data_IF_157493039458
#
_entry.id   IF_157493039458
#
_cell.length_a   1.000
_cell.length_b   1.000
_cell.length_c   1.000
_cell.angle_alpha   90.00
_cell.angle_beta   90.00
_cell.angle_gamma   90.00
#
_symmetry.space_group_name_H-M   'P 1'
#
loop_
_entity.id
_entity.type
_entity.pdbx_description
1 polymer ?
#
# COMPACT_ATOMS: atom_id res chain seq x y z
N UNK A 1 36.22 7.33 -2.85
CA UNK A 1 35.30 7.09 -2.12
C UNK A 1 35.56 5.58 -2.82
N UNK A 2 35.16 4.43 -1.45
CA UNK A 2 35.23 3.11 -2.28
C UNK A 2 34.27 2.76 -2.84
N UNK A 3 34.56 2.03 -4.38
CA UNK A 3 33.60 2.02 -4.74
C UNK A 3 31.82 0.93 -4.64
N UNK A 4 32.16 -0.02 -3.33
CA UNK A 4 31.16 -0.39 -2.32
C UNK A 4 30.26 0.66 -2.08
N UNK A 5 30.60 1.61 -1.22
CA UNK A 5 30.09 2.86 -0.85
C UNK A 5 29.10 3.60 -1.57
N UNK A 6 29.80 3.53 -3.12
CA UNK A 6 29.31 4.35 -4.40
C UNK A 6 27.72 3.44 -4.54
N UNK A 7 27.99 2.16 -4.81
CA UNK A 7 27.37 0.73 -5.06
C UNK A 7 26.06 1.22 -3.69
N UNK A 8 26.31 0.83 -2.36
CA UNK A 8 25.40 1.37 -1.57
C UNK A 8 24.71 2.12 -2.15
N UNK A 9 25.12 3.48 -2.40
CA UNK A 9 24.34 4.85 -2.05
C UNK A 9 23.13 4.89 -3.49
N UNK A 10 24.13 4.14 -4.30
CA UNK A 10 23.18 4.49 -5.36
C UNK A 10 21.49 3.30 -5.41
N UNK A 11 22.02 1.76 -5.07
CA UNK A 11 20.75 1.06 -4.09
C UNK A 11 19.82 1.78 -3.43
N UNK A 12 20.26 2.46 -1.83
CA UNK A 12 19.59 3.21 -0.95
C UNK A 12 18.73 4.73 -2.17
N UNK A 13 19.37 4.95 -3.20
CA UNK A 13 18.61 5.91 -3.48
C UNK A 13 17.73 5.14 -4.46
N UNK A 14 17.30 4.45 -4.86
CA UNK A 14 16.45 3.78 -5.63
C UNK A 14 15.47 3.40 -5.31
N UNK A 15 15.94 2.68 -4.02
CA UNK A 15 14.85 1.69 -2.99
C UNK A 15 14.46 2.40 -1.74
N UNK A 16 14.41 3.45 -1.78
CA UNK A 16 14.33 4.25 -0.56
C UNK A 16 12.89 4.43 -0.30
N UNK A 17 11.65 3.94 -1.37
CA UNK A 17 10.33 4.50 -1.45
C UNK A 17 9.87 3.10 -0.57
N UNK A 18 10.67 1.69 -1.34
CA UNK A 18 9.93 0.68 -1.08
C UNK A 18 10.97 0.21 0.89
N UNK A 19 11.92 0.89 1.40
CA UNK A 19 12.46 0.93 2.44
C UNK A 19 11.41 1.37 3.26
N UNK A 20 10.95 2.45 3.04
CA UNK A 20 10.45 3.50 3.88
C UNK A 20 8.98 2.66 4.27
N UNK A 21 8.36 2.06 3.19
CA UNK A 21 6.97 1.53 3.68
C UNK A 21 7.10 0.24 4.07
N UNK A 22 7.88 -0.41 3.83
CA UNK A 22 8.57 -1.83 4.42
C UNK A 22 8.99 -2.01 5.94
N UNK A 23 10.08 -0.92 6.26
CA UNK A 23 10.44 -0.76 7.63
C UNK A 23 9.53 -0.58 8.65
N UNK A 24 8.66 0.10 8.45
CA UNK A 24 7.41 0.23 9.78
C UNK A 24 7.00 -1.32 9.65
N UNK A 25 6.70 -1.80 9.05
CA UNK A 25 6.00 -3.25 9.00
C UNK A 25 7.03 -3.95 10.09
N UNK A 26 8.11 -4.34 9.52
CA UNK A 26 9.06 -5.09 10.15
C UNK A 26 9.38 -4.49 11.25
N UNK A 27 9.68 -3.48 11.81
CA UNK A 27 9.78 -3.14 13.14
C UNK A 27 8.76 -2.91 13.74
N UNK A 28 7.46 -2.84 13.48
CA UNK A 28 6.26 -3.31 14.40
C UNK A 28 6.14 -4.30 14.54
N UNK A 29 6.92 -5.28 13.61
CA UNK A 29 6.22 -6.88 14.01
C UNK A 29 7.09 -7.18 15.43
N UNK A 30 8.28 -6.26 15.38
CA UNK A 30 9.20 -6.48 16.19
C UNK A 30 8.67 -6.49 17.85
N UNK A 31 7.62 -5.63 18.09
CA UNK A 31 6.39 -5.36 19.32
C UNK A 31 5.81 -6.38 19.35
N UNK A 32 5.63 -7.39 18.89
CA UNK A 32 4.75 -8.82 18.47
C UNK A 32 3.32 -8.45 18.94
N UNK A 33 2.09 -8.68 20.08
CA UNK A 33 1.28 -8.92 20.31
C UNK A 33 0.64 -6.89 20.81
N UNK A 34 1.67 -6.37 21.52
CA UNK A 34 1.59 -5.36 22.27
C UNK A 34 1.35 -4.10 21.16
N UNK A 35 2.29 -4.26 20.40
CA UNK A 35 2.40 -3.17 19.54
C UNK A 35 1.26 -3.35 18.08
N UNK A 36 0.25 -5.00 17.69
CA UNK A 36 -0.62 -5.06 17.14
C UNK A 36 -1.97 -4.74 17.72
N UNK A 37 -1.88 -5.04 18.95
CA UNK A 37 -3.38 -4.39 19.63
C UNK A 37 -3.34 -2.63 20.23
N UNK A 38 -2.18 -2.07 20.17
CA UNK A 38 -2.01 -0.52 19.86
C UNK A 38 -2.38 0.37 19.42
N UNK A 39 -2.28 -0.42 17.79
CA UNK A 39 -1.75 0.10 16.29
C UNK A 39 -3.06 -1.11 15.78
N UNK A 40 -3.49 -1.27 15.69
CA UNK A 40 -4.40 -2.29 14.91
C UNK A 40 -5.54 -1.20 14.72
N UNK A 41 -6.43 -1.25 13.44
CA UNK A 41 -7.83 -0.52 13.24
C UNK A 41 -8.44 -1.09 14.41
N UNK A 42 -9.16 -0.11 15.20
CA UNK A 42 -9.96 -0.43 16.17
C UNK A 42 -11.22 -0.11 16.07
N UNK A 43 -13.02 0.20 15.79
CA UNK A 43 -13.81 0.28 15.37
C UNK A 43 -14.30 1.34 17.21
N UNK A 44 -14.05 0.48 18.08
CA UNK A 44 -14.72 1.10 19.18
C UNK A 44 -14.01 2.57 19.69
N UNK A 45 -12.17 2.30 19.54
CA UNK A 45 -11.24 3.15 19.94
C UNK A 45 -11.22 4.33 19.02
N UNK A 46 -11.17 4.12 17.52
CA UNK A 46 -11.59 4.89 16.47
C UNK A 46 -12.86 5.96 16.83
N UNK A 47 -13.70 5.63 17.45
CA UNK A 47 -15.06 6.29 17.74
C UNK A 47 -14.41 7.30 19.06
N UNK A 48 -13.93 6.78 20.23
CA UNK A 48 -13.54 7.38 21.06
C UNK A 48 -12.03 8.25 20.72
N UNK A 49 -11.95 8.88 19.69
CA UNK A 49 -10.33 9.99 19.19
C UNK A 49 -9.36 8.88 19.19
N UNK A 50 -9.23 7.24 18.93
CA UNK A 50 -7.88 6.83 18.48
C UNK A 50 -7.80 6.77 17.04
N UNK A 51 -8.17 8.10 16.39
CA UNK A 51 -8.28 8.17 15.04
C UNK A 51 -6.63 8.06 14.40
N UNK A 52 -5.83 7.93 14.77
CA UNK A 52 -4.51 7.64 13.85
C UNK A 52 -4.59 5.95 13.78
N UNK A 53 -5.25 5.03 14.36
CA UNK A 53 -6.05 3.91 13.81
C UNK A 53 -6.47 3.43 12.55
N UNK A 54 -6.62 4.43 12.27
CA UNK A 54 -6.88 4.33 10.70
C UNK A 54 -6.37 4.07 9.70
N UNK A 55 -4.49 4.77 9.91
CA UNK A 55 -3.72 4.42 9.39
C UNK A 55 -2.89 3.31 10.05
N UNK A 56 -2.65 3.10 11.00
CA UNK A 56 -1.45 2.16 11.61
C UNK A 56 -2.11 1.01 11.55
N UNK A 57 -3.56 0.62 11.45
CA UNK A 57 -3.98 -0.82 11.51
C UNK A 57 -3.03 -1.59 9.84
N UNK A 58 -3.10 -0.77 9.37
CA UNK A 58 -2.46 -1.35 7.66
C UNK A 58 -0.91 -1.69 7.97
N UNK A 59 -0.10 -1.31 8.81
CA UNK A 59 1.49 -1.56 9.53
C UNK A 59 1.30 -2.63 10.23
N UNK A 60 0.35 -2.90 10.88
CA UNK A 60 0.75 -4.25 12.22
C UNK A 60 0.46 -4.99 11.20
N UNK A 61 0.70 -6.60 11.84
CA UNK A 61 -0.19 -8.10 11.18
C UNK A 61 -0.22 -8.74 12.45
N UNK A 62 -1.08 -9.67 11.55
CA UNK A 62 -1.31 -11.07 12.90
C UNK A 62 -0.30 -12.12 13.13
N UNK A 63 0.85 -12.08 12.15
CA UNK A 63 2.33 -12.81 12.76
C UNK A 63 2.85 -12.63 11.78
N UNK A 64 3.50 -13.93 11.46
CA UNK A 64 5.41 -13.97 10.69
C UNK A 64 4.62 -14.50 9.33
N UNK A 65 3.88 -15.11 8.78
CA UNK A 65 3.33 -15.56 7.36
C UNK A 65 2.29 -14.50 6.48
N UNK A 66 1.43 -13.64 7.72
CA UNK A 66 0.48 -12.77 7.12
C UNK A 66 1.74 -11.25 6.88
N UNK A 67 2.70 -11.37 7.59
CA UNK A 67 3.72 -10.16 7.38
C UNK A 67 4.62 -10.46 6.00
N UNK A 68 5.00 -12.16 5.64
CA UNK A 68 5.44 -12.15 4.71
C UNK A 68 5.04 -11.82 3.26
N UNK A 69 3.53 -12.88 3.62
CA UNK A 69 3.00 -12.50 2.35
C UNK A 69 2.89 -10.96 2.25
N UNK A 70 2.21 -9.50 2.86
CA UNK A 70 2.22 -8.22 2.67
C UNK A 70 4.09 -8.08 2.11
N UNK A 71 5.04 -8.17 2.54
CA UNK A 71 5.86 -7.61 2.36
C UNK A 71 6.28 -8.17 0.75
N UNK A 72 6.19 -9.72 0.54
CA UNK A 72 6.51 -10.33 -0.63
C UNK A 72 5.62 -9.88 -2.14
N UNK A 73 4.06 -9.42 -1.59
CA UNK A 73 3.54 -8.56 -2.26
C UNK A 73 3.75 -6.78 -2.57
N UNK A 74 4.33 -6.35 -1.86
CA UNK A 74 4.52 -5.10 -1.41
C UNK A 74 6.43 -5.07 -2.59
N UNK A 75 7.08 -6.15 -2.58
CA UNK A 75 8.54 -6.16 -3.40
C UNK A 75 7.73 -6.71 -4.60
N UNK A 76 6.84 -7.51 -5.05
CA UNK A 76 6.47 -7.57 -6.61
C UNK A 76 5.73 -6.22 -7.12
N UNK A 77 5.18 -5.26 -6.23
CA UNK A 77 4.45 -4.48 -6.89
C UNK A 77 5.07 -3.21 -7.13
N UNK A 78 6.57 -2.85 -6.00
CA UNK A 78 7.20 -2.10 -6.57
C UNK A 78 8.51 -2.58 -7.41
N UNK A 79 8.58 -3.90 -8.07
CA UNK A 79 9.23 -4.00 -9.13
C UNK A 79 8.58 -4.09 -10.41
N UNK A 80 7.46 -4.02 -10.34
CA UNK A 80 6.34 -4.15 -11.63
C UNK A 80 6.18 -2.62 -11.57
N UNK A 81 5.92 -1.61 -10.28
CA UNK A 81 5.32 -0.36 -10.64
C UNK A 81 6.48 0.83 -10.44
N UNK A 82 7.57 0.33 -9.92
CA UNK A 82 8.49 1.53 -9.57
C UNK A 82 8.91 2.34 -10.70
N UNK A 83 8.80 2.06 -11.61
CA UNK A 83 8.89 2.97 -12.55
C UNK A 83 8.21 4.33 -12.69
N UNK A 84 6.43 3.47 -12.43
CA UNK A 84 5.52 4.57 -12.89
C UNK A 84 5.53 5.11 -11.66
N UNK A 85 5.87 4.87 -10.30
CA UNK A 85 5.57 5.66 -9.31
C UNK A 85 7.25 5.66 -8.51
N UNK A 86 7.66 6.90 -9.26
CA UNK A 86 9.20 6.48 -8.09
C UNK A 86 9.08 7.73 -7.28
N UNK A 87 9.90 7.20 -6.66
CA UNK A 87 10.21 8.42 -5.07
C UNK A 87 9.22 8.58 -4.36
N UNK A 88 8.87 9.56 -3.75
CA UNK A 88 7.63 9.74 -2.71
C UNK A 88 5.71 9.66 -3.37
N UNK A 89 5.80 9.10 -4.49
CA UNK A 89 4.49 8.97 -5.14
C UNK A 89 4.44 7.11 -3.81
N UNK A 90 4.98 6.41 -3.73
CA UNK A 90 4.77 5.21 -3.50
C UNK A 90 4.71 5.36 -1.80
N UNK A 91 5.19 6.07 -0.78
CA UNK A 91 5.03 5.79 0.48
C UNK A 91 3.55 7.15 0.48
N UNK A 92 3.79 7.68 -0.55
CA UNK A 92 2.25 8.59 -0.34
C UNK A 92 1.04 7.67 -0.83
N UNK A 93 0.83 7.14 -1.78
CA UNK A 93 -0.04 6.45 -2.10
C UNK A 93 0.02 5.07 -1.15
N UNK A 94 0.72 4.36 -0.20
CA UNK A 94 0.48 3.53 0.77
C UNK A 94 -0.64 4.46 1.89
N UNK A 95 0.14 5.41 2.82
CA UNK A 95 -0.83 6.49 3.44
C UNK A 95 -1.80 6.55 2.78
N UNK A 96 -2.36 7.26 1.94
CA UNK A 96 -3.47 7.52 1.23
C UNK A 96 -4.13 6.88 1.29
N UNK A 97 -4.03 5.08 0.64
CA UNK A 97 -4.61 3.99 0.80
C UNK A 97 -4.77 3.71 2.04
N UNK A 98 -3.83 3.16 3.02
CA UNK A 98 -4.28 2.83 4.29
C UNK A 98 -5.21 4.10 4.70
N UNK A 99 -5.32 5.44 4.72
CA UNK A 99 -6.52 6.29 5.40
C UNK A 99 -8.09 5.94 4.49
N UNK A 100 -7.98 5.89 3.09
CA UNK A 100 -9.06 5.37 1.99
C UNK A 100 -9.49 3.54 3.16
N UNK A 101 -9.04 2.71 3.23
CA UNK A 101 -9.07 1.91 3.77
C UNK A 101 -9.52 1.79 4.76
N UNK A 102 -9.19 2.17 5.91
CA UNK A 102 -9.23 2.60 7.36
C UNK A 102 -10.90 3.52 7.25
N UNK A 103 -10.92 4.52 6.05
CA UNK A 103 -12.53 5.76 6.27
C UNK A 103 -13.58 4.28 5.62
N UNK A 104 -12.83 3.59 4.69
CA UNK A 104 -14.11 2.98 3.96
C UNK A 104 -14.28 1.58 4.97
N UNK A 105 -13.67 1.41 6.02
CA UNK A 105 -14.32 -0.25 6.85
C UNK A 105 -14.98 0.69 7.85
N UNK A 106 -14.53 1.95 8.18
CA UNK A 106 -15.23 2.44 9.35
C UNK A 106 -16.74 3.49 9.29
N UNK A 107 -16.91 3.53 7.51
CA UNK A 107 -18.12 3.75 7.23
C UNK A 107 -19.16 3.25 6.06
N UNK A 108 -18.57 2.05 5.98
CA UNK A 108 -19.18 0.86 4.74
C UNK A 108 -19.32 -0.19 5.45
N UNK A 109 -18.19 -0.35 6.58
CA UNK A 109 -18.25 -1.76 7.42
C UNK A 109 -18.53 -1.63 8.87
N UNK A 110 -19.80 -1.63 9.14
CA UNK A 110 -19.90 -1.77 10.85
C UNK A 110 -19.86 -2.59 11.40
N UNK A 111 -20.10 -3.68 10.88
CA UNK A 111 -19.61 -5.47 11.13
C UNK A 111 -17.81 -5.17 11.55
N UNK A 112 -17.01 -4.61 11.01
CA UNK A 112 -15.65 -4.59 10.78
C UNK A 112 -15.28 -4.42 12.70
N UNK A 113 -14.99 -5.00 13.42
CA UNK A 113 -14.64 -4.33 14.99
C UNK A 113 -13.06 -3.89 14.49
N UNK A 114 -12.52 -4.82 14.04
CA UNK A 114 -10.74 -4.78 14.12
C UNK A 114 -10.31 -5.42 12.73
N UNK A 115 -9.24 -4.44 12.62
CA UNK A 115 -8.33 -4.73 11.12
C UNK A 115 -6.77 -4.90 11.11
N UNK A 116 -6.33 -5.76 10.58
CA UNK A 116 -4.72 -5.32 10.38
C UNK A 116 -4.27 -5.75 9.12
N UNK A 117 -3.23 -5.30 8.44
CA UNK A 117 -2.38 -5.56 7.43
C UNK A 117 -2.71 -4.92 6.19
N UNK A 118 -1.38 -4.43 5.29
CA UNK A 118 -1.12 -3.62 4.52
C UNK A 118 -1.79 -4.24 2.93
N UNK A 119 -2.02 -5.21 3.19
CA UNK A 119 -2.69 -5.24 1.47
C UNK A 119 -3.70 -4.61 0.87
N UNK A 120 -4.75 -4.51 1.59
CA UNK A 120 -5.32 -2.86 1.27
C UNK A 120 -5.12 -1.88 0.47
N UNK A 121 -3.87 -1.64 0.87
CA UNK A 121 -3.03 -0.32 0.81
C UNK A 121 -2.08 -0.92 -0.54
N UNK A 122 -1.35 -1.79 -0.54
CA UNK A 122 -0.78 -2.71 -1.60
C UNK A 122 -2.03 -2.71 -2.71
N UNK A 123 -3.37 -3.27 -2.86
CA UNK A 123 -4.36 -2.81 -4.09
C UNK A 123 -4.15 -1.44 -4.48
N UNK A 124 -4.44 -0.39 -3.94
CA UNK A 124 -3.96 1.02 -4.08
C UNK A 124 -2.58 1.20 -5.01
N UNK A 125 -1.59 0.78 -4.36
CA UNK A 125 -0.19 0.41 -5.73
C UNK A 125 -0.18 0.08 -6.68
N UNK A 126 -1.31 -1.45 -6.73
CA UNK A 126 -1.86 -1.56 -7.98
C UNK A 126 -2.22 -1.23 -9.02
N UNK A 127 -3.76 -0.64 -8.61
CA UNK A 127 -4.76 0.06 -9.36
C UNK A 127 -3.90 1.53 -9.99
N UNK A 128 -3.37 2.22 -9.05
CA UNK A 128 -2.36 3.43 -9.46
C UNK A 128 -1.53 2.94 -10.12
N UNK A 129 -0.97 2.39 -10.31
CA UNK A 129 0.51 1.57 -11.45
C UNK A 129 0.04 1.05 -12.42
N UNK A 130 -1.01 0.07 -12.14
CA UNK A 130 -1.75 -0.08 -13.71
C UNK A 130 -1.96 0.97 -14.70
N UNK A 131 -2.93 2.01 -13.73
CA UNK A 131 -3.75 3.21 -13.93
C UNK A 131 -2.33 4.38 -15.31
N UNK A 132 -1.05 3.86 -14.10
CA UNK A 132 0.31 4.66 -14.66
C UNK A 132 0.92 4.24 -16.07
N UNK A 133 0.80 3.15 -16.77
CA UNK A 133 0.68 2.28 -17.81
C UNK A 133 -0.35 2.73 -18.60
N UNK A 134 -1.69 2.63 -18.01
CA UNK A 134 -2.66 2.40 -19.28
C UNK A 134 -2.25 4.16 -19.82
N UNK A 135 -1.71 4.99 -18.84
CA UNK A 135 -2.00 6.25 -19.21
C UNK A 135 -0.66 6.48 -20.46
N UNK A 136 0.41 6.10 -20.06
CA UNK A 136 1.74 5.64 -21.24
C UNK A 136 1.91 5.14 -22.36
N UNK A 137 0.54 4.64 -22.53
CA UNK A 137 -0.23 3.50 -23.88
C UNK A 137 0.68 2.43 -23.51
N UNK A 138 1.02 1.93 -22.62
CA UNK A 138 1.32 0.44 -22.34
C UNK A 138 0.09 -0.16 -22.36
N UNK A 139 -0.07 -1.09 -23.00
CA UNK A 139 -1.17 -2.22 -23.22
C UNK A 139 -0.68 -3.03 -21.72
N UNK A 140 0.13 -3.51 -21.11
CA UNK A 140 0.36 -4.15 -19.86
C UNK A 140 0.16 -3.75 -18.95
N UNK A 141 -0.38 -2.57 -18.63
CA UNK A 141 -1.00 -1.92 -18.00
C UNK A 141 -2.83 -2.76 -17.82
N UNK A 142 -3.50 -2.52 -18.72
CA UNK A 142 -4.76 -3.24 -19.25
C UNK A 142 -5.09 -4.69 -18.23
N UNK A 143 -3.78 -5.63 -18.45
CA UNK A 143 -3.21 -7.04 -18.10
C UNK A 143 -3.18 -6.78 -16.49
N UNK A 144 -2.45 -6.33 -16.24
CA UNK A 144 -2.69 -5.39 -14.70
C UNK A 144 -3.62 -5.26 -13.91
N UNK A 145 -4.02 -4.54 -14.76
CA UNK A 145 -6.06 -3.87 -14.34
C UNK A 145 -6.75 -4.78 -14.84
N UNK A 146 -6.91 -5.79 -15.75
CA UNK A 146 -7.65 -7.19 -15.46
C UNK A 146 -7.61 -8.03 -14.52
N UNK A 147 -5.87 -8.21 -14.28
CA UNK A 147 -6.10 -9.39 -12.94
C UNK A 147 -6.88 -8.37 -11.48
N UNK A 148 -6.25 -7.44 -11.68
CA UNK A 148 -7.14 -6.37 -10.16
C UNK A 148 -8.50 -6.49 -10.11
N UNK A 149 -8.28 -6.71 -11.39
CA UNK A 149 -10.25 -6.47 -11.25
C UNK A 149 -10.56 -8.15 -11.27
N UNK A 150 -10.64 -8.88 -11.33
CA UNK A 150 -10.43 -10.22 -11.28
C UNK A 150 -10.68 -10.86 -10.16
N UNK A 151 -9.37 -10.56 -9.15
CA UNK A 151 -8.74 -10.73 -7.63
C UNK A 151 -10.46 -9.69 -6.90
N UNK A 152 -10.32 -9.01 -7.39
CA UNK A 152 -11.51 -7.91 -6.11
C UNK A 152 -13.12 -8.41 -6.47
N UNK A 153 -13.40 -9.46 -7.78
CA UNK A 153 -14.92 -9.51 -8.34
C UNK A 153 -14.37 -11.11 -7.54
N UNK A 154 -13.23 -11.74 -7.51
CA UNK A 154 -13.31 -12.80 -6.63
C UNK A 154 -13.42 -12.74 -5.34
N UNK A 155 -13.28 -12.08 -4.36
CA UNK A 155 -12.76 -11.78 -3.29
C UNK A 155 -14.31 -11.14 -2.83
N UNK A 156 -14.86 -10.28 -3.51
CA UNK A 156 -16.73 -10.02 -3.45
C UNK A 156 -17.42 -10.77 -3.87
N UNK A 157 -17.14 -12.01 -4.70
CA UNK A 157 -18.05 -13.01 -4.93
C UNK A 157 -18.35 -14.58 -4.07
N UNK A 158 -17.34 -14.79 -3.71
CA UNK A 158 -16.63 -15.96 -2.75
C UNK A 158 -15.57 -15.99 -1.83
N UNK A 159 -15.09 -14.76 -1.11
CA UNK A 159 -14.65 -13.96 -0.44
C UNK A 159 -12.76 -14.69 -0.47
N UNK A 160 -11.74 -14.50 0.50
CA UNK A 160 -10.82 -14.38 0.23
C UNK A 160 -10.36 -15.55 -0.16
N UNK A 161 -9.35 -15.17 -1.28
CA UNK A 161 -8.45 -16.21 -2.01
C UNK A 161 -7.66 -17.39 -0.81
N UNK A 162 -7.77 -18.44 -1.86
CA UNK A 162 -7.60 -19.64 -0.67
C UNK A 162 -6.49 -19.75 0.13
N UNK A 163 -5.10 -19.34 -0.74
CA UNK A 163 -4.18 -18.86 -0.05
C UNK A 163 -3.74 -17.71 1.11
N UNK A 164 -4.69 -16.76 0.99
CA UNK A 164 -4.13 -15.51 1.81
C UNK A 164 -5.02 -15.76 3.49
N UNK A 165 -6.09 -16.74 3.62
CA UNK A 165 -6.56 -17.06 4.42
C UNK A 165 -5.67 -18.26 5.46
N UNK A 166 -4.88 -19.22 4.94
CA UNK A 166 -4.11 -19.76 4.93
C UNK A 166 -2.72 -19.39 5.81
N UNK A 167 -2.10 -18.16 4.90
CA UNK A 167 -0.64 -17.86 5.37
C UNK A 167 -1.03 -16.68 6.47
N UNK A 168 -2.18 -15.92 6.35
CA UNK A 168 -2.72 -14.64 7.13
C UNK A 168 -3.10 -14.99 8.37
N UNK A 169 -3.19 -16.38 8.77
CA UNK A 169 -3.85 -16.89 10.23
C UNK A 169 -4.71 -15.91 10.56
N UNK A 170 -5.56 -15.55 10.27
CA UNK A 170 -6.86 -15.18 10.56
C UNK A 170 -7.75 -14.68 9.57
N UNK A 171 -9.02 -14.02 9.51
CA UNK A 171 -9.97 -13.84 8.61
C UNK A 171 -9.30 -12.75 7.98
N UNK A 172 -9.39 -12.56 6.88
CA UNK A 172 -8.49 -11.50 5.63
C UNK A 172 -10.53 -10.91 5.57
N UNK A 173 -10.24 -9.60 5.51
CA UNK A 173 -11.36 -8.56 5.40
C UNK A 173 -10.89 -8.08 3.96
N UNK A 174 -11.63 -8.75 3.27
CA UNK A 174 -11.82 -8.35 1.54
C UNK A 174 -12.07 -7.03 1.28
N UNK A 175 -13.04 -6.89 1.68
CA UNK A 175 -13.63 -5.36 1.79
C UNK A 175 -12.21 -3.93 1.90
N UNK A 176 -11.42 -4.41 2.49
CA UNK A 176 -10.04 -3.33 2.87
C UNK A 176 -9.73 -3.25 1.41
N UNK A 177 -9.34 -4.43 0.25
CA UNK A 177 -8.73 -4.89 -0.88
C UNK A 177 -9.61 -3.57 -1.75
N UNK A 178 -11.24 -4.00 -1.83
CA UNK A 178 -11.55 -3.37 -2.57
C UNK A 178 -11.42 -1.62 -2.61
N UNK A 179 -11.52 -0.90 -1.12
CA UNK A 179 -11.38 0.74 -0.62
C UNK A 179 -10.10 0.79 -1.10
N UNK A 180 -9.01 -0.01 -0.85
CA UNK A 180 -7.65 0.08 -1.22
C UNK A 180 -7.58 0.81 -2.94
N UNK A 181 -8.39 -0.65 -3.68
CA UNK A 181 -8.25 -0.52 -5.30
C UNK A 181 -9.13 1.05 -5.64
N UNK A 182 -10.08 1.61 -4.60
CA UNK A 182 -10.56 2.81 -4.95
C UNK A 182 -9.73 4.32 -5.12
N UNK A 183 -9.46 3.80 -3.68
CA UNK A 183 -8.21 4.72 -3.47
C UNK A 183 -7.14 5.01 -4.70
N UNK A 184 -6.67 3.65 -5.20
CA UNK A 184 -5.61 3.87 -6.30
C UNK A 184 -6.53 4.52 -7.37
N UNK A 185 -7.73 3.99 -7.73
CA UNK A 185 -8.47 4.84 -8.58
C UNK A 185 -8.15 6.19 -8.83
N UNK A 186 -8.71 6.50 -8.14
CA UNK A 186 -9.00 7.84 -7.29
C UNK A 186 -8.24 8.93 -7.20
N UNK A 187 -7.00 8.49 -6.91
CA UNK A 187 -5.71 9.02 -7.22
C UNK A 187 -5.16 9.11 -8.64
N UNK A 188 -4.86 7.85 -9.26
CA UNK A 188 -4.93 7.86 -10.82
C UNK A 188 -5.71 8.57 -11.27
N UNK A 189 -6.63 8.74 -11.44
CA UNK A 189 -7.93 9.61 -12.01
C UNK A 189 -7.75 11.27 -11.67
N UNK A 190 -7.10 11.54 -10.53
CA UNK A 190 -7.30 13.25 -9.64
C UNK A 190 -5.80 13.29 -10.61
N UNK A 191 -5.12 12.53 -11.22
CA UNK A 191 -4.31 12.99 -11.74
C UNK A 191 -3.77 13.99 -12.64
N UNK A 192 -4.38 15.16 -12.88
CA UNK A 192 -4.87 16.07 -13.61
C UNK A 192 -3.81 17.07 -12.21
N UNK A 193 -4.09 16.74 -10.59
CA UNK A 193 -2.98 17.41 -10.13
C UNK A 193 -1.39 17.70 -10.73
N UNK A 194 -1.00 18.24 -10.39
CA UNK A 194 0.64 19.01 -11.10
C UNK A 194 1.72 17.91 -10.00
N UNK A 195 1.81 16.57 -9.49
CA UNK A 195 2.40 16.00 -9.05
C UNK A 195 3.38 16.23 -9.63
N UNK A 196 3.21 16.08 -11.13
CA UNK A 196 4.63 16.63 -11.66
C UNK A 196 5.76 18.01 -11.56
N UNK A 197 4.64 18.90 -11.34
CA UNK A 197 5.53 20.23 -10.95
C UNK A 197 5.52 20.34 -9.72
N UNK A 198 5.54 20.45 -8.99
CA UNK A 198 5.57 20.59 -7.74
C UNK A 198 6.65 19.87 -6.89
N UNK A 199 6.66 18.32 -7.52
CA UNK A 199 8.29 17.79 -7.34
C UNK A 199 9.16 18.32 -7.87
N UNK A 200 9.28 19.03 -9.40
CA UNK A 200 10.42 19.19 -10.19
C UNK A 200 10.88 20.26 -9.40
N UNK A 201 10.31 21.26 -8.60
CA UNK A 201 11.11 22.30 -7.92
C UNK A 201 11.85 21.50 -6.65
N UNK A 202 11.55 20.36 -6.16
CA UNK A 202 12.38 19.96 -4.78
C UNK A 202 13.39 18.89 -5.22
N UNK A 203 13.38 18.44 -6.59
CA UNK A 203 14.34 18.13 -6.79
C UNK A 203 15.72 18.21 -7.50
N UNK A 204 15.40 18.98 -8.48
CA UNK A 204 16.65 19.45 -9.09
C UNK A 204 17.22 21.12 -8.71
N UNK A 205 17.72 21.16 -8.01
CA UNK A 205 18.51 22.24 -7.56
C UNK A 205 19.57 22.52 -8.66
N UNK A 206 19.34 23.11 -9.30
CA UNK A 206 20.62 23.54 -10.19
C UNK A 206 21.04 23.04 -11.37
N UNK A 207 19.93 23.31 -12.40
CA UNK A 207 19.74 22.96 -13.45
C UNK A 207 19.61 24.60 -14.32
N UNK A 208 20.12 25.23 -14.87
CA UNK A 208 19.80 26.88 -15.30
C UNK A 208 19.37 26.68 -16.67
N UNK A 209 18.40 27.11 -17.39
CA UNK A 209 17.45 26.99 -18.50
C UNK A 209 18.73 27.17 -19.59
#
# INVERSE_FOLDING_TARGET
MPPALIQARKLLRQHWPLLLVMLPCLLLAGGGEAARLLLRYDRGAILHGEVWRLITGNFVHLGAGHLLEDMAGLVLLWLLFGEVLPGWRTPLAVLAGSMVVGLGLLLGDPGVEWYVGISGALDTLWALGALGFIRRRDRFGWVLMGFLLAKLAYEQLWGPLPFSTASSGGTVIVDAHLYGALAGALLGFGGGLPWGRIMRRFVQPGVPP
#
